data_IF_989829248638
#
_entry.id   IF_989829248638
#
_cell.length_a   1.000
_cell.length_b   1.000
_cell.length_c   1.000
_cell.angle_alpha   90.00
_cell.angle_beta   90.00
_cell.angle_gamma   90.00
#
_symmetry.space_group_name_H-M   'P 1'
#
loop_
_entity.id
_entity.type
_entity.pdbx_description
1 polymer ?
#
# COMPACT_ATOMS: atom_id res chain seq x y z
N UNK A 1 -42.29 42.78 -21.15
CA UNK A 1 -42.32 41.20 -20.84
C UNK A 1 -40.94 40.49 -20.86
N UNK A 2 -40.61 40.46 -18.92
CA UNK A 2 -39.56 40.08 -18.99
C UNK A 2 -39.05 39.31 -17.54
N UNK A 3 -40.23 39.36 -16.90
CA UNK A 3 -40.44 38.76 -15.19
C UNK A 3 -40.48 37.35 -15.45
N UNK A 4 -41.65 36.73 -16.84
CA UNK A 4 -42.18 35.15 -16.72
C UNK A 4 -40.71 34.69 -16.42
N UNK A 5 -39.82 34.43 -17.12
CA UNK A 5 -39.36 33.56 -17.29
C UNK A 5 -38.24 33.08 -15.57
N UNK A 6 -37.60 34.06 -15.08
CA UNK A 6 -36.92 34.17 -13.77
C UNK A 6 -38.23 33.52 -13.17
N UNK A 7 -39.43 33.91 -12.71
CA UNK A 7 -40.79 33.36 -11.81
C UNK A 7 -40.31 31.46 -12.10
N UNK A 8 -40.38 31.08 -13.39
CA UNK A 8 -40.61 29.82 -13.88
C UNK A 8 -39.09 29.01 -13.36
N UNK A 9 -37.51 29.63 -13.66
CA UNK A 9 -36.31 29.00 -12.85
C UNK A 9 -36.53 29.37 -11.15
N UNK A 10 -37.12 30.00 -10.66
CA UNK A 10 -37.11 29.83 -9.36
C UNK A 10 -38.19 28.74 -9.05
N UNK A 11 -39.31 28.61 -9.43
CA UNK A 11 -40.22 27.87 -9.18
C UNK A 11 -39.51 26.51 -9.00
N UNK A 12 -38.75 25.95 -10.61
CA UNK A 12 -37.96 24.98 -10.59
C UNK A 12 -36.71 24.34 -9.64
N UNK A 13 -35.95 25.78 -9.14
CA UNK A 13 -34.94 25.21 -8.12
C UNK A 13 -35.70 25.36 -6.71
N UNK A 14 -36.93 25.97 -6.34
CA UNK A 14 -37.46 25.66 -5.10
C UNK A 14 -38.45 24.17 -4.97
N UNK A 15 -38.27 23.83 -6.51
CA UNK A 15 -39.15 22.34 -6.09
C UNK A 15 -38.06 21.42 -6.04
N UNK A 16 -37.09 21.40 -6.89
CA UNK A 16 -35.61 20.95 -6.65
C UNK A 16 -35.20 20.76 -5.36
N UNK A 17 -34.82 21.64 -4.43
CA UNK A 17 -34.99 21.90 -2.89
C UNK A 17 -36.03 20.82 -2.07
N UNK A 18 -36.92 20.45 -2.49
CA UNK A 18 -37.84 20.63 -1.70
C UNK A 18 -37.61 18.41 -2.29
N UNK A 19 -37.68 18.16 -3.21
CA UNK A 19 -37.00 16.88 -3.21
C UNK A 19 -35.81 16.29 -2.39
N UNK A 20 -35.24 17.21 -3.07
CA UNK A 20 -33.51 17.08 -2.21
C UNK A 20 -33.94 16.51 -0.69
N UNK A 21 -34.68 17.18 -0.25
CA UNK A 21 -34.84 17.71 1.16
C UNK A 21 -35.94 16.34 1.63
N UNK A 22 -36.62 16.05 1.04
CA UNK A 22 -37.62 14.66 1.45
C UNK A 22 -36.56 13.42 1.02
N UNK A 23 -35.74 13.54 0.06
CA UNK A 23 -34.80 12.44 -0.48
C UNK A 23 -34.05 11.95 1.21
N UNK A 24 -33.05 13.07 1.45
CA UNK A 24 -32.23 13.24 2.30
C UNK A 24 -32.96 13.54 4.09
N UNK A 25 -33.66 13.62 3.68
CA UNK A 25 -34.75 13.73 5.67
C UNK A 25 -35.25 12.21 5.78
N UNK A 26 -36.47 11.66 4.62
CA UNK A 26 -37.30 10.75 4.47
C UNK A 26 -38.89 10.94 4.76
N UNK A 27 -39.57 10.74 5.01
CA UNK A 27 -40.83 10.95 4.60
C UNK A 27 -41.18 10.63 6.81
N UNK A 28 -41.01 11.56 7.45
CA UNK A 28 -41.46 10.89 8.85
C UNK A 28 -42.64 10.61 9.47
N UNK A 29 -43.08 9.39 9.15
CA UNK A 29 -44.14 8.75 10.04
C UNK A 29 -43.77 8.73 11.15
N UNK A 30 -44.89 9.06 12.78
CA UNK A 30 -44.33 9.27 13.71
C UNK A 30 -44.85 7.80 14.43
N UNK A 31 -43.87 7.19 15.16
CA UNK A 31 -44.16 6.46 16.32
C UNK A 31 -43.56 6.56 17.60
N UNK A 32 -43.97 6.24 18.71
CA UNK A 32 -43.70 6.94 20.34
C UNK A 32 -43.04 5.96 20.54
N UNK A 33 -41.82 5.26 21.46
CA UNK A 33 -42.26 4.59 22.77
C UNK A 33 -40.52 4.92 23.20
N UNK A 34 -40.66 6.10 24.20
CA UNK A 34 -40.37 5.70 25.50
C UNK A 34 -39.43 4.53 25.90
N UNK A 35 -38.04 5.30 26.50
CA UNK A 35 -36.40 4.64 26.74
C UNK A 35 -36.50 4.00 28.19
N UNK A 36 -35.71 2.98 27.70
CA UNK A 36 -35.17 2.54 29.64
C UNK A 36 -33.41 2.51 29.23
N UNK A 37 -32.79 3.11 30.21
CA UNK A 37 -31.38 3.45 30.62
C UNK A 37 -31.24 1.69 30.84
N UNK A 38 -30.24 1.27 30.31
CA UNK A 38 -29.71 0.13 31.21
C UNK A 38 -28.32 0.04 30.75
N UNK A 39 -27.76 0.20 31.89
CA UNK A 39 -26.16 0.22 31.92
C UNK A 39 -26.08 -1.13 32.52
N UNK A 40 -25.30 -2.49 31.76
CA UNK A 40 -24.84 -3.30 32.16
C UNK A 40 -23.58 -3.43 31.13
N UNK A 41 -22.13 -3.40 32.21
CA UNK A 41 -21.19 -4.38 32.03
C UNK A 41 -21.86 -5.71 32.32
N UNK A 42 -20.90 -6.08 31.40
CA UNK A 42 -21.33 -7.96 30.86
C UNK A 42 -19.37 -8.08 30.81
N UNK A 43 -18.60 -9.13 31.17
CA UNK A 43 -17.64 -9.55 31.36
C UNK A 43 -17.39 -10.72 29.96
N UNK A 44 -17.14 -10.22 28.90
CA UNK A 44 -17.31 -11.38 28.24
C UNK A 44 -16.56 -12.39 28.14
N UNK A 45 -16.13 -13.83 28.53
CA UNK A 45 -15.20 -14.85 29.29
C UNK A 45 -14.40 -14.81 27.38
N UNK A 46 -12.94 -14.44 27.97
CA UNK A 46 -11.43 -14.65 27.16
C UNK A 46 -11.43 -15.90 26.84
N UNK A 47 -11.75 -16.58 25.55
CA UNK A 47 -11.38 -18.08 25.26
C UNK A 47 -9.78 -17.71 24.97
N UNK A 48 -9.09 -18.81 25.94
CA UNK A 48 -7.73 -18.74 25.46
C UNK A 48 -6.88 -19.04 24.31
N UNK A 49 -5.74 -17.86 24.35
CA UNK A 49 -4.65 -18.11 22.99
C UNK A 49 -4.92 -19.39 22.28
N UNK A 50 -4.99 -19.65 20.93
CA UNK A 50 -4.37 -20.81 20.48
C UNK A 50 -3.03 -20.74 19.97
N UNK A 51 -2.41 -21.90 20.17
CA UNK A 51 -0.64 -21.39 20.29
C UNK A 51 -0.20 -21.25 18.76
N UNK A 52 0.78 -20.19 18.18
CA UNK A 52 0.68 -20.44 17.09
C UNK A 52 1.67 -21.76 16.51
N UNK A 53 0.80 -22.46 15.49
CA UNK A 53 1.15 -23.88 14.54
C UNK A 53 2.78 -22.82 13.09
N UNK A 54 3.65 -23.38 13.41
CA UNK A 54 4.38 -22.89 12.27
C UNK A 54 3.90 -23.28 11.37
N UNK A 55 4.06 -22.40 10.12
CA UNK A 55 3.75 -22.17 8.69
C UNK A 55 5.15 -23.24 8.09
N UNK A 56 5.13 -24.20 7.44
CA UNK A 56 5.99 -24.77 6.93
C UNK A 56 5.95 -25.14 5.43
N UNK A 57 7.00 -24.93 5.01
CA UNK A 57 7.22 -25.11 3.34
C UNK A 57 6.88 -26.84 2.92
N UNK A 58 7.06 -27.22 1.78
CA UNK A 58 7.30 -26.31 0.49
C UNK A 58 6.65 -27.11 -0.49
N UNK A 59 6.56 -27.07 -2.24
CA UNK A 59 7.73 -28.26 -2.60
C UNK A 59 7.50 -27.70 -4.13
N UNK A 60 7.65 -27.91 -5.35
CA UNK A 60 8.91 -27.39 -5.74
C UNK A 60 9.40 -26.61 -6.83
N UNK A 61 10.93 -25.92 -7.48
CA UNK A 61 11.03 -25.37 -8.49
C UNK A 61 10.99 -26.48 -9.21
N UNK A 62 10.36 -26.16 -10.72
CA UNK A 62 11.15 -27.46 -11.99
C UNK A 62 11.96 -26.30 -12.71
N UNK A 63 13.22 -26.65 -12.58
CA UNK A 63 13.80 -26.19 -13.71
C UNK A 63 13.96 -26.80 -14.64
N UNK A 64 13.92 -26.08 -16.13
CA UNK A 64 13.56 -26.40 -17.48
C UNK A 64 14.72 -25.36 -18.08
N UNK A 65 15.59 -26.28 -18.61
CA UNK A 65 16.94 -25.97 -18.99
C UNK A 65 16.78 -25.41 -20.45
N UNK A 66 16.76 -24.06 -20.94
CA UNK A 66 17.14 -23.55 -22.23
C UNK A 66 17.72 -24.10 -23.52
N UNK A 67 17.03 -24.31 -24.61
CA UNK A 67 18.03 -24.79 -25.95
C UNK A 67 18.33 -23.28 -26.73
N UNK A 68 19.36 -23.30 -26.55
CA UNK A 68 19.91 -22.39 -27.92
C UNK A 68 19.58 -22.10 -29.33
N UNK A 69 18.87 -21.52 -29.79
CA UNK A 69 19.06 -21.07 -31.84
C UNK A 69 18.52 -21.89 -32.37
N UNK A 70 17.86 -21.08 -33.19
CA UNK A 70 17.67 -21.09 -34.59
C UNK A 70 17.25 -19.76 -35.24
N UNK A 71 17.20 -18.67 -36.50
CA UNK A 71 16.00 -17.90 -36.95
C UNK A 71 15.04 -18.64 -38.13
N UNK A 72 14.44 -17.95 -37.62
CA UNK A 72 13.34 -17.73 -38.89
C UNK A 72 11.97 -16.55 -39.14
N UNK A 73 11.61 -15.35 -39.43
CA UNK A 73 11.69 -15.37 -40.65
C UNK A 73 9.83 -15.89 -41.56
N UNK A 74 9.25 -14.32 -41.19
CA UNK A 74 7.79 -14.93 -42.01
C UNK A 74 7.01 -13.77 -41.50
N UNK A 75 6.46 -12.61 -42.22
CA UNK A 75 5.28 -11.89 -41.95
C UNK A 75 3.95 -12.04 -42.40
N UNK A 76 3.20 -10.91 -41.35
CA UNK A 76 1.63 -10.16 -41.82
C UNK A 76 1.15 -9.68 -40.22
N UNK A 77 0.79 -8.50 -40.60
CA UNK A 77 -0.05 -7.76 -41.08
C UNK A 77 -1.36 -7.70 -40.91
N UNK A 78 -2.48 -6.57 -40.26
CA UNK A 78 -2.13 -5.40 -40.09
C UNK A 78 -3.45 -5.09 -38.89
N UNK A 79 -4.18 -3.84 -38.39
CA UNK A 79 -3.45 -2.71 -38.32
C UNK A 79 -3.86 -2.53 -37.02
N UNK A 80 -3.58 -0.86 -36.59
CA UNK A 80 -4.44 -0.31 -35.87
C UNK A 80 -3.41 0.79 -35.29
N UNK A 81 -3.44 1.80 -35.34
CA UNK A 81 -2.60 3.54 -35.91
C UNK A 81 -2.94 4.18 -34.91
N UNK A 82 -2.00 4.84 -34.01
CA UNK A 82 -1.65 5.97 -33.34
C UNK A 82 0.09 6.20 -32.74
N UNK A 83 0.62 5.67 -32.49
CA UNK A 83 2.25 5.90 -32.84
C UNK A 83 2.85 4.96 -33.19
N UNK A 84 3.90 5.85 -33.97
CA UNK A 84 4.91 4.26 -35.10
C UNK A 84 6.30 5.46 -34.28
N UNK A 85 7.04 4.48 -33.79
CA UNK A 85 8.45 4.20 -33.64
C UNK A 85 9.01 4.36 -34.84
N UNK A 86 10.12 5.87 -35.04
CA UNK A 86 10.78 5.76 -36.21
C UNK A 86 12.06 4.53 -36.53
N UNK A 87 12.10 4.01 -37.15
CA UNK A 87 13.13 3.60 -37.47
C UNK A 87 14.66 4.00 -37.95
N UNK A 88 15.32 4.29 -37.12
CA UNK A 88 16.29 4.79 -36.84
C UNK A 88 17.44 4.82 -38.36
N UNK A 89 17.15 3.15 -39.25
CA UNK A 89 18.42 2.72 -39.86
C UNK A 89 17.67 3.34 -41.41
N UNK A 90 16.81 3.98 -41.39
CA UNK A 90 15.84 4.69 -42.88
C UNK A 90 16.47 6.07 -42.91
N UNK A 91 16.74 6.97 -42.04
CA UNK A 91 16.66 8.05 -41.86
C UNK A 91 18.55 8.89 -42.51
N UNK A 92 18.87 7.28 -41.79
CA UNK A 92 20.32 7.96 -41.80
C UNK A 92 21.12 7.68 -43.80
N UNK A 93 20.30 6.91 -44.48
CA UNK A 93 20.38 6.72 -46.01
C UNK A 93 19.43 8.07 -46.32
N UNK A 94 18.45 8.85 -45.94
CA UNK A 94 17.70 9.55 -46.43
C UNK A 94 18.82 11.40 -46.26
N UNK A 95 19.36 11.34 -45.00
CA UNK A 95 20.22 12.38 -44.75
C UNK A 95 21.18 12.99 -45.57
N UNK A 96 21.71 11.68 -46.21
CA UNK A 96 23.13 12.03 -47.12
C UNK A 96 22.62 12.67 -48.50
N UNK A 97 21.26 12.24 -49.15
CA UNK A 97 20.64 12.99 -49.97
C UNK A 97 20.21 14.23 -50.41
N UNK A 98 20.03 14.89 -49.31
CA UNK A 98 19.18 16.35 -49.32
C UNK A 98 20.31 17.32 -48.40
N UNK A 99 21.68 17.29 -48.78
CA UNK A 99 22.24 18.53 -47.94
C UNK A 99 22.29 19.55 -49.57
N UNK A 100 21.02 20.32 -49.20
CA UNK A 100 20.20 21.52 -50.07
C UNK A 100 19.32 22.10 -49.21
N UNK A 101 19.73 23.69 -48.84
CA UNK A 101 18.71 24.36 -48.41
C UNK A 101 18.23 24.28 -46.68
N UNK A 102 18.67 25.24 -46.45
CA UNK A 102 18.45 26.06 -44.95
C UNK A 102 17.62 24.93 -44.00
N UNK A 103 17.41 24.38 -42.46
CA UNK A 103 17.16 24.04 -41.70
C UNK A 103 17.99 22.69 -40.64
N UNK A 104 19.04 23.44 -40.09
CA UNK A 104 20.29 22.18 -39.13
C UNK A 104 20.08 23.02 -37.69
N UNK A 105 19.64 22.13 -36.98
CA UNK A 105 20.19 22.56 -35.22
C UNK A 105 21.04 21.45 -35.01
N UNK A 106 22.05 22.53 -35.28
CA UNK A 106 23.26 22.35 -35.00
C UNK A 106 23.51 21.93 -33.40
N UNK A 107 24.38 21.02 -33.20
CA UNK A 107 24.73 20.90 -31.83
C UNK A 107 26.36 21.42 -31.69
N UNK A 108 26.44 23.02 -31.01
CA UNK A 108 27.58 23.46 -31.20
C UNK A 108 28.66 22.78 -30.13
N UNK A 109 29.97 22.75 -30.78
CA UNK A 109 31.00 22.46 -30.01
C UNK A 109 31.57 23.67 -29.30
N UNK A 110 32.47 23.33 -27.63
CA UNK A 110 32.75 24.06 -26.56
C UNK A 110 33.28 25.57 -27.56
N UNK A 111 34.34 25.24 -28.55
CA UNK A 111 34.82 25.67 -29.25
C UNK A 111 33.83 26.85 -30.42
N UNK A 112 32.69 26.77 -30.79
CA UNK A 112 32.23 27.18 -30.99
C UNK A 112 30.89 28.38 -30.64
N UNK A 113 30.81 27.88 -29.55
CA UNK A 113 29.70 28.61 -28.63
C UNK A 113 30.78 29.44 -27.73
N UNK A 114 32.20 29.84 -27.50
CA UNK A 114 32.62 30.27 -26.83
C UNK A 114 33.06 31.99 -28.07
N UNK A 115 32.96 31.41 -29.13
CA UNK A 115 33.34 32.33 -30.00
C UNK A 115 32.09 33.26 -30.72
N UNK A 116 30.83 32.97 -30.21
CA UNK A 116 29.69 33.47 -31.01
C UNK A 116 28.96 34.20 -29.94
N UNK A 117 29.37 33.95 -28.59
CA UNK A 117 28.74 34.84 -27.77
C UNK A 117 29.66 36.33 -27.60
N UNK A 118 29.21 37.37 -27.55
CA UNK A 118 29.57 38.68 -27.77
C UNK A 118 30.47 38.92 -26.58
N UNK A 119 31.27 39.68 -25.91
CA UNK A 119 32.29 40.08 -24.76
C UNK A 119 30.84 40.13 -23.77
N UNK A 120 30.85 39.38 -22.95
CA UNK A 120 29.69 39.97 -21.72
C UNK A 120 30.48 41.52 -20.88
N UNK A 121 30.12 42.16 -21.22
CA UNK A 121 30.12 43.25 -20.51
C UNK A 121 29.50 43.38 -18.77
N UNK A 122 30.01 42.49 -17.94
CA UNK A 122 29.50 42.28 -17.01
C UNK A 122 29.42 43.86 -16.47
N UNK A 123 28.06 44.30 -16.01
CA UNK A 123 28.15 45.31 -15.15
C UNK A 123 28.97 45.22 -13.80
N UNK A 124 29.64 45.98 -13.72
CA UNK A 124 30.56 46.12 -12.39
C UNK A 124 30.36 46.55 -11.23
N UNK A 125 28.71 46.73 -11.13
CA UNK A 125 28.20 46.75 -10.44
C UNK A 125 28.59 45.60 -8.85
N UNK A 126 29.10 45.40 -7.30
CA UNK A 126 29.56 44.91 -6.65
C UNK A 126 28.46 43.76 -6.90
N UNK A 127 28.87 42.82 -6.85
CA UNK A 127 28.20 41.08 -6.89
C UNK A 127 28.67 40.98 -5.69
N UNK A 128 26.95 41.05 -4.79
CA UNK A 128 27.36 40.96 -3.52
C UNK A 128 27.65 39.95 -2.88
N UNK A 129 29.16 40.07 -2.18
CA UNK A 129 29.99 39.00 -2.13
C UNK A 129 29.10 37.87 -1.15
N UNK A 130 29.11 37.08 -2.03
CA UNK A 130 28.49 35.55 -1.81
C UNK A 130 29.45 35.00 -0.68
N UNK A 131 28.94 35.21 0.56
CA UNK A 131 29.35 35.02 1.86
C UNK A 131 29.59 33.48 1.87
N UNK A 132 30.76 32.77 1.80
CA UNK A 132 30.84 31.16 1.80
C UNK A 132 30.51 30.81 3.18
N UNK A 133 29.76 29.68 2.78
CA UNK A 133 29.42 28.61 3.76
C UNK A 133 30.25 28.64 4.43
N UNK A 134 30.35 28.43 5.95
CA UNK A 134 31.23 28.26 7.20
C UNK A 134 31.56 26.90 6.85
N UNK A 135 32.96 26.43 7.09
CA UNK A 135 33.37 24.79 6.73
C UNK A 135 32.59 24.14 7.49
N UNK A 136 32.51 22.75 7.40
CA UNK A 136 31.79 22.29 8.22
C UNK A 136 32.85 21.83 9.48
N UNK A 137 31.95 21.75 10.66
CA UNK A 137 32.30 21.54 11.97
C UNK A 137 32.91 20.73 12.45
N UNK A 138 34.20 20.28 12.79
CA UNK A 138 35.25 19.20 12.91
C UNK A 138 34.31 19.03 14.58
N UNK A 139 34.16 18.02 15.12
CA UNK A 139 33.86 18.08 16.38
C UNK A 139 35.24 17.43 17.00
N UNK A 140 35.62 18.41 17.82
CA UNK A 140 37.10 18.03 18.79
C UNK A 140 36.71 17.99 20.62
N UNK A 141 35.62 17.62 20.65
CA UNK A 141 35.51 17.04 21.97
C UNK A 141 33.83 16.35 22.01
N UNK A 142 33.83 15.09 23.31
CA UNK A 142 32.26 14.77 23.56
C UNK A 142 31.19 15.92 23.21
N UNK A 143 30.33 15.52 22.16
CA UNK A 143 29.01 16.41 21.62
C UNK A 143 27.70 16.18 23.18
N UNK A 144 26.97 16.85 23.25
CA UNK A 144 26.23 16.84 23.47
C UNK A 144 25.37 16.68 23.26
N UNK A 145 24.17 15.54 23.49
CA UNK A 145 22.87 15.80 22.81
C UNK A 145 22.13 16.77 22.41
N UNK A 146 21.59 17.44 23.10
CA UNK A 146 21.13 19.22 22.76
C UNK A 146 21.59 20.11 21.88
N UNK A 147 22.98 19.67 21.88
CA UNK A 147 24.07 20.61 21.06
C UNK A 147 24.14 19.48 19.29
N UNK A 148 24.47 18.21 19.64
CA UNK A 148 23.87 17.63 18.57
C UNK A 148 22.56 17.64 17.65
N UNK A 149 21.28 17.88 18.64
CA UNK A 149 19.91 18.58 18.04
C UNK A 149 19.87 19.55 17.40
N UNK A 150 20.66 20.35 17.59
CA UNK A 150 20.28 21.82 17.19
C UNK A 150 21.85 21.87 15.99
N UNK A 151 22.94 21.24 16.19
CA UNK A 151 23.64 20.80 15.04
C UNK A 151 22.82 20.29 13.45
N UNK A 152 22.09 18.86 13.85
CA UNK A 152 21.31 18.59 12.84
C UNK A 152 19.73 19.32 12.62
N UNK A 153 19.57 19.94 13.33
CA UNK A 153 18.18 20.96 12.39
C UNK A 153 19.07 22.21 11.77
N UNK A 154 19.97 22.99 12.47
CA UNK A 154 20.58 23.69 11.76
C UNK A 154 21.33 22.95 10.34
N UNK A 155 21.99 21.88 10.12
CA UNK A 155 22.51 21.20 8.63
C UNK A 155 21.19 21.39 7.75
N UNK A 156 20.03 20.39 8.47
CA UNK A 156 19.10 20.43 7.43
C UNK A 156 18.36 21.70 6.97
N UNK A 157 18.42 22.76 7.87
CA UNK A 157 17.86 23.85 7.27
C UNK A 157 18.47 24.25 6.32
N UNK A 158 20.07 24.32 6.75
CA UNK A 158 21.45 24.98 5.63
C UNK A 158 20.91 24.41 4.23
N UNK A 159 20.59 22.76 4.30
CA UNK A 159 20.79 22.65 2.66
C UNK A 159 19.32 23.36 1.52
N UNK A 160 18.78 24.00 2.28
CA UNK A 160 17.78 24.48 1.03
C UNK A 160 17.90 26.57 1.32
N UNK A 161 18.23 27.06 0.08
CA UNK A 161 18.28 28.22 -0.04
C UNK A 161 17.34 29.16 0.28
N UNK A 162 16.05 28.57 0.88
CA UNK A 162 15.33 29.67 1.91
C UNK A 162 14.12 28.64 2.41
N UNK A 163 13.87 28.91 3.54
CA UNK A 163 13.28 28.19 4.33
C UNK A 163 12.35 28.83 5.34
N UNK A 164 10.89 28.46 5.42
CA UNK A 164 9.42 29.26 5.67
C UNK A 164 9.46 28.88 7.94
N UNK A 165 9.17 29.46 8.36
CA UNK A 165 8.87 29.64 10.02
C UNK A 165 8.64 27.91 10.30
N UNK A 166 7.59 27.35 9.13
CA UNK A 166 6.76 26.13 9.57
C UNK A 166 7.91 25.24 9.10
N UNK A 167 8.87 24.53 8.29
CA UNK A 167 10.08 23.95 7.86
C UNK A 167 10.14 24.16 9.21
N UNK A 168 11.03 24.79 9.75
CA UNK A 168 11.75 25.52 10.51
C UNK A 168 11.33 24.32 12.45
N UNK A 169 10.16 25.01 12.52
CA UNK A 169 9.50 24.46 13.51
C UNK A 169 9.12 22.49 13.46
N UNK A 170 8.62 21.75 12.08
CA UNK A 170 8.95 20.61 12.12
C UNK A 170 9.74 19.73 11.69
N UNK A 171 10.82 20.87 11.30
CA UNK A 171 12.34 20.16 11.43
C UNK A 171 12.92 20.02 12.85
N UNK A 172 12.63 20.90 13.50
CA UNK A 172 12.88 20.64 15.15
C UNK A 172 11.81 19.68 16.51
N UNK A 173 10.74 19.62 15.62
CA UNK A 173 9.93 18.98 16.40
C UNK A 173 10.32 17.49 15.78
N UNK A 174 10.38 17.67 14.50
CA UNK A 174 10.90 15.98 14.28
C UNK A 174 12.44 15.25 14.69
N UNK A 175 13.16 16.31 14.43
CA UNK A 175 14.51 15.96 14.99
C UNK A 175 14.71 15.71 16.42
N UNK A 176 13.92 16.38 17.45
CA UNK A 176 13.84 16.13 18.93
C UNK A 176 12.74 14.81 19.02
N UNK A 177 12.09 14.63 18.49
CA UNK A 177 11.28 13.47 18.24
C UNK A 177 11.84 12.28 18.55
N UNK A 178 12.09 12.23 16.96
CA UNK A 178 13.30 11.24 16.65
C UNK A 178 14.49 11.00 17.52
N UNK A 179 14.87 11.69 18.06
CA UNK A 179 16.20 11.42 18.86
C UNK A 179 15.95 10.86 20.34
N UNK A 180 14.49 11.33 20.46
CA UNK A 180 13.96 11.02 22.04
C UNK A 180 13.57 9.25 22.02
N UNK A 181 12.93 8.92 20.50
CA UNK A 181 12.28 7.84 20.61
C UNK A 181 13.49 6.50 20.53
N UNK A 182 15.10 7.02 20.17
CA UNK A 182 15.68 6.01 20.49
C UNK A 182 15.97 5.00 21.05
N UNK A 183 15.49 5.05 22.11
CA UNK A 183 15.04 4.29 23.32
C UNK A 183 17.17 3.61 23.63
N UNK A 184 17.90 4.73 23.95
CA UNK A 184 19.25 4.33 24.43
C UNK A 184 19.92 5.16 25.55
N UNK A 185 20.57 5.34 26.21
CA UNK A 185 21.42 5.84 27.30
C UNK A 185 22.05 6.76 26.27
N UNK A 186 22.20 8.09 27.21
CA UNK A 186 22.26 9.28 26.59
C UNK A 186 24.37 8.96 25.72
N UNK A 187 25.00 8.51 26.49
CA UNK A 187 26.32 8.06 25.78
C UNK A 187 25.78 7.34 24.43
N UNK A 188 25.47 5.99 24.64
CA UNK A 188 25.19 5.30 23.09
C UNK A 188 24.53 6.21 22.31
N UNK A 189 23.52 6.90 22.70
CA UNK A 189 23.09 7.52 21.70
C UNK A 189 23.85 8.61 20.93
N UNK A 190 24.70 9.63 21.50
CA UNK A 190 25.06 10.68 21.13
C UNK A 190 26.50 10.14 20.49
N UNK A 191 27.19 8.98 20.67
CA UNK A 191 28.01 8.16 19.75
C UNK A 191 27.50 7.53 18.39
N UNK A 192 26.27 6.69 18.56
CA UNK A 192 25.56 6.32 17.70
C UNK A 192 24.70 7.84 16.18
N UNK A 193 24.50 8.74 16.87
CA UNK A 193 24.48 10.08 15.69
C UNK A 193 25.30 10.35 15.13
N UNK A 194 26.29 10.32 16.37
CA UNK A 194 28.12 10.98 15.25
C UNK A 194 28.04 10.44 13.99
N UNK A 195 27.81 8.74 14.11
CA UNK A 195 27.82 7.96 12.42
C UNK A 195 27.01 8.42 11.44
N UNK A 196 27.94 8.72 10.06
CA UNK A 196 27.32 9.21 9.51
C UNK A 196 25.95 8.54 8.66
N UNK A 197 25.75 6.90 8.56
CA UNK A 197 24.77 6.13 8.64
C UNK A 197 23.49 6.87 8.98
N UNK A 198 23.63 7.01 10.42
CA UNK A 198 22.56 7.83 11.26
C UNK A 198 21.74 9.30 10.75
N UNK A 199 23.40 9.94 10.57
CA UNK A 199 23.16 11.03 9.88
C UNK A 199 22.40 11.09 8.96
N UNK A 200 22.52 10.49 7.99
CA UNK A 200 21.72 10.75 6.21
C UNK A 200 20.64 9.70 6.71
N UNK A 201 20.38 9.01 7.59
CA UNK A 201 19.18 8.59 8.06
C UNK A 201 17.97 9.56 8.53
N UNK A 202 18.73 10.90 9.49
CA UNK A 202 17.85 11.25 10.72
C UNK A 202 17.64 12.68 9.20
N UNK A 203 18.54 12.87 8.20
CA UNK A 203 18.39 13.73 7.11
C UNK A 203 16.88 13.48 6.54
N UNK A 204 17.28 12.18 5.96
CA UNK A 204 16.07 11.48 5.26
C UNK A 204 14.34 11.63 5.71
N UNK A 205 14.80 11.30 7.08
CA UNK A 205 13.09 11.01 8.56
C UNK A 205 12.89 12.82 8.16
N UNK A 206 13.68 13.35 8.44
CA UNK A 206 13.65 14.71 8.96
C UNK A 206 13.03 15.06 7.33
N UNK A 207 13.38 15.18 6.14
CA UNK A 207 12.83 15.40 4.56
C UNK A 207 11.66 14.65 4.34
N UNK A 208 11.28 13.35 4.72
CA UNK A 208 9.99 12.82 5.08
C UNK A 208 9.05 13.34 5.27
N UNK A 209 8.98 13.63 6.71
CA UNK A 209 7.81 14.38 7.29
C UNK A 209 8.04 15.72 6.97
N UNK A 210 8.67 16.61 6.56
CA UNK A 210 8.64 18.65 6.30
C UNK A 210 8.17 18.19 4.85
N UNK A 211 8.21 17.24 4.39
CA UNK A 211 7.41 17.14 2.93
C UNK A 211 5.75 16.41 3.20
N UNK A 212 5.32 15.72 4.23
CA UNK A 212 4.43 14.87 4.60
C UNK A 212 4.17 15.31 6.07
N UNK A 213 3.88 16.35 6.94
CA UNK A 213 3.69 16.54 8.36
C UNK A 213 2.44 15.89 8.83
N UNK A 214 2.59 15.04 8.75
CA UNK A 214 1.31 14.02 9.55
C UNK A 214 1.51 12.89 10.47
N UNK A 215 0.40 12.33 11.21
CA UNK A 215 0.87 11.33 12.35
C UNK A 215 1.43 9.88 11.72
N UNK A 216 0.90 9.78 10.75
CA UNK A 216 1.44 8.32 10.03
C UNK A 216 2.66 8.17 9.69
N UNK A 217 3.14 9.26 8.78
CA UNK A 217 4.52 9.66 8.40
C UNK A 217 5.06 9.43 9.73
N UNK A 218 5.33 10.25 10.46
CA UNK A 218 6.14 10.35 11.65
C UNK A 218 6.14 9.34 12.40
N UNK A 219 5.12 8.15 12.45
CA UNK A 219 5.23 7.29 12.88
C UNK A 219 6.43 6.28 12.09
N UNK A 220 6.08 6.30 10.93
CA UNK A 220 7.04 5.57 10.09
C UNK A 220 8.37 5.89 10.00
N UNK A 221 8.64 7.14 9.36
CA UNK A 221 10.21 7.65 9.70
C UNK A 221 11.04 7.27 11.42
N UNK A 222 10.09 6.89 12.36
CA UNK A 222 10.41 7.08 14.07
C UNK A 222 10.71 5.61 14.03
N UNK A 223 9.95 4.66 13.36
CA UNK A 223 10.33 3.25 13.49
C UNK A 223 11.13 2.88 12.43
N UNK A 224 11.61 3.45 11.17
CA UNK A 224 12.68 3.86 10.47
C UNK A 224 14.02 3.50 10.84
N UNK A 225 13.99 5.28 11.75
CA UNK A 225 15.25 5.61 11.97
C UNK A 225 15.65 5.11 12.91
N UNK A 226 14.67 4.63 14.36
CA UNK A 226 15.36 3.64 15.27
C UNK A 226 15.65 1.97 15.15
N UNK A 227 15.47 1.69 13.98
CA UNK A 227 15.88 0.51 13.35
C UNK A 227 17.33 0.63 12.70
N UNK A 228 17.41 1.76 12.02
CA UNK A 228 18.81 2.53 11.47
C UNK A 228 19.38 2.40 13.01
N UNK A 229 19.02 3.30 13.94
CA UNK A 229 20.09 3.99 14.86
C UNK A 229 20.48 2.48 15.75
N UNK A 230 19.48 1.50 16.07
CA UNK A 230 20.22 0.46 16.56
C UNK A 230 20.69 -0.70 16.37
N UNK A 231 20.39 -1.05 15.00
CA UNK A 231 20.73 -2.11 13.82
C UNK A 231 21.62 -2.06 14.17
N UNK A 232 22.38 -3.56 13.65
CA UNK A 232 23.80 -3.57 12.77
C UNK A 232 23.44 -3.52 11.70
N UNK A 233 25.03 -3.00 11.01
CA UNK A 233 24.66 -2.74 9.42
C UNK A 233 24.46 -3.96 8.42
N UNK A 234 24.92 -4.83 9.17
CA UNK A 234 24.92 -6.26 8.35
C UNK A 234 23.55 -6.80 8.26
N UNK A 235 22.45 -6.71 9.14
CA UNK A 235 21.45 -7.22 9.41
C UNK A 235 19.95 -6.45 8.04
N UNK A 236 19.50 -7.43 7.41
CA UNK A 236 18.66 -7.27 6.33
C UNK A 236 17.68 -6.09 6.78
N UNK A 237 16.97 -5.90 7.92
CA UNK A 237 15.92 -4.97 8.85
C UNK A 237 17.07 -3.81 8.83
N UNK A 238 17.93 -3.27 9.51
CA UNK A 238 18.98 -2.13 9.27
C UNK A 238 18.85 -1.49 7.83
N UNK A 239 19.29 -2.22 7.47
CA UNK A 239 19.64 -1.79 4.95
C UNK A 239 18.58 -1.50 4.46
N UNK A 240 17.04 -2.57 4.81
CA UNK A 240 15.65 -1.75 4.59
C UNK A 240 15.04 -0.74 5.46
N UNK A 241 15.44 -0.32 5.96
CA UNK A 241 14.64 0.47 7.06
C UNK A 241 15.67 2.06 6.57
N UNK A 242 16.94 2.15 6.56
CA UNK A 242 17.80 2.79 5.54
C UNK A 242 17.20 3.21 4.12
N UNK A 243 17.19 2.14 3.40
CA UNK A 243 16.80 2.64 2.01
C UNK A 243 15.07 2.87 1.98
N UNK A 244 14.36 2.61 2.49
CA UNK A 244 13.01 3.54 2.91
C UNK A 244 13.28 4.23 3.23
N UNK A 245 13.68 4.65 4.20
CA UNK A 245 14.29 6.09 4.39
C UNK A 245 14.27 6.79 3.37
N UNK A 246 15.42 6.41 2.36
CA UNK A 246 15.42 7.14 1.30
C UNK A 246 14.68 6.97 -0.58
N UNK A 247 13.77 5.97 -0.26
CA UNK A 247 12.39 6.25 -0.45
C UNK A 247 11.21 6.91 -0.21
N UNK A 248 10.66 7.34 0.70
CA UNK A 248 9.62 7.77 0.97
C UNK A 248 9.83 9.74 1.29
N UNK A 249 11.19 10.09 0.97
CA UNK A 249 10.94 11.73 0.58
C UNK A 249 10.19 11.71 -1.07
N UNK A 250 10.23 10.76 -1.64
CA UNK A 250 9.66 10.40 -3.01
C UNK A 250 8.37 10.03 -2.67
N UNK A 251 7.99 9.52 -2.39
CA UNK A 251 6.28 8.62 -2.24
C UNK A 251 5.56 9.96 -1.64
N UNK A 252 4.32 9.54 -2.14
CA UNK A 252 2.86 10.05 -1.87
C UNK A 252 2.23 9.33 -0.55
N UNK A 253 1.24 9.46 0.27
CA UNK A 253 0.39 9.06 1.16
C UNK A 253 -0.16 8.14 0.67
N UNK A 254 -1.42 8.39 -0.63
CA UNK A 254 -1.71 7.20 -1.90
C UNK A 254 -0.86 6.03 -2.15
N UNK A 255 0.26 6.47 -2.09
CA UNK A 255 1.62 5.26 -2.57
C UNK A 255 1.57 4.10 -1.10
N UNK A 256 1.55 4.58 0.37
CA UNK A 256 1.44 4.12 1.38
C UNK A 256 0.33 2.92 1.34
N UNK A 257 -0.91 4.08 0.83
CA UNK A 257 -1.98 3.09 1.43
C UNK A 257 -1.90 1.95 0.30
N UNK A 258 -1.54 1.94 -1.01
CA UNK A 258 -1.34 1.01 -1.97
C UNK A 258 -0.41 0.02 -1.28
N UNK A 259 0.84 0.22 -0.63
CA UNK A 259 1.81 -0.71 -0.31
C UNK A 259 1.50 -1.70 0.86
N UNK A 260 0.52 -0.85 1.65
CA UNK A 260 -0.21 -1.54 2.94
C UNK A 260 -1.78 -2.43 2.33
N UNK A 261 -2.24 -2.24 1.17
CA UNK A 261 -3.35 -3.43 0.86
C UNK A 261 -2.69 -4.17 0.13
N UNK A 262 -1.65 -3.91 -1.07
CA UNK A 262 -0.68 -4.98 -1.48
C UNK A 262 0.08 -6.55 -0.14
N UNK A 263 0.50 -5.48 0.97
CA UNK A 263 0.76 -6.39 1.81
C UNK A 263 -0.58 -7.27 2.63
N UNK A 264 -1.67 -7.01 2.72
CA UNK A 264 -2.57 -7.34 3.58
C UNK A 264 -2.92 -8.13 2.71
N UNK A 265 -3.24 -8.41 1.76
CA UNK A 265 -4.13 -9.22 0.33
C UNK A 265 -2.87 -10.16 -0.22
N UNK A 266 -1.74 -9.98 -0.49
CA UNK A 266 -0.89 -10.60 -1.16
C UNK A 266 0.08 -11.80 0.16
N UNK A 267 0.22 -11.04 0.79
CA UNK A 267 1.40 -11.56 2.05
C UNK A 267 0.83 -11.61 3.40
N UNK A 268 -0.37 -11.63 3.78
CA UNK A 268 -1.55 -11.64 4.90
C UNK A 268 -2.16 -12.58 4.86
N UNK A 269 -3.01 -12.91 5.82
CA UNK A 269 -4.15 -13.94 5.82
C UNK A 269 -4.80 -13.59 7.33
N UNK A 270 -5.97 -13.32 7.59
CA UNK A 270 -6.28 -13.81 8.78
C UNK A 270 -7.29 -14.81 9.22
N UNK A 271 -7.05 -15.94 9.66
CA UNK A 271 -7.81 -16.80 10.13
C UNK A 271 -9.35 -17.05 10.33
N UNK A 272 -9.47 -15.64 10.93
CA UNK A 272 -11.28 -15.78 11.89
C UNK A 272 -11.67 -15.23 11.08
N UNK A 273 -11.38 -14.63 9.75
CA UNK A 273 -12.38 -14.65 8.49
C UNK A 273 -12.88 -15.80 8.29
N UNK A 274 -14.16 -16.15 8.86
CA UNK A 274 -14.75 -16.86 8.01
C UNK A 274 -16.10 -16.99 8.11
N UNK A 275 -16.97 -15.57 7.99
CA UNK A 275 -18.03 -15.39 8.10
C UNK A 275 -18.16 -13.65 7.80
N UNK A 276 -19.24 -13.71 7.06
CA UNK A 276 -20.07 -12.33 6.61
C UNK A 276 -19.30 -11.20 7.28
N UNK A 277 -19.60 -11.35 8.79
CA UNK A 277 -19.79 -10.32 10.08
C UNK A 277 -17.80 -10.22 10.72
N UNK A 278 -17.40 -11.58 10.23
CA UNK A 278 -15.63 -11.30 10.42
C UNK A 278 -15.24 -10.46 9.35
N UNK A 279 -15.58 -10.66 7.63
CA UNK A 279 -14.82 -10.03 7.10
C UNK A 279 -15.43 -9.27 6.80
N UNK A 280 -16.58 -8.36 7.44
CA UNK A 280 -17.19 -7.01 7.37
C UNK A 280 -16.56 -6.31 8.79
N UNK A 281 -15.92 -7.31 9.74
CA UNK A 281 -15.05 -6.43 10.89
C UNK A 281 -13.83 -6.26 10.58
N UNK A 282 -13.33 -7.25 9.94
CA UNK A 282 -11.86 -6.78 9.06
C UNK A 282 -11.60 -6.12 7.96
N UNK A 283 -12.64 -5.52 7.38
CA UNK A 283 -13.24 -4.50 6.35
C UNK A 283 -12.54 -3.39 7.13
N UNK A 284 -13.23 -3.24 7.87
CA UNK A 284 -13.69 -1.86 8.90
C UNK A 284 -12.45 -1.55 9.44
N UNK A 285 -11.15 -2.42 9.80
CA UNK A 285 -10.30 -2.42 10.33
C UNK A 285 -8.94 -2.15 9.57
N UNK A 286 -8.86 -3.06 8.59
CA UNK A 286 -7.83 -3.35 7.95
C UNK A 286 -7.90 -2.89 6.29
N UNK A 287 -8.94 -2.48 5.93
CA UNK A 287 -9.20 -2.24 4.62
C UNK A 287 -9.59 -0.67 4.14
N UNK A 288 -11.04 -0.06 5.30
CA UNK A 288 -11.45 1.35 5.47
C UNK A 288 -10.37 2.02 5.30
N UNK A 289 -9.47 2.14 6.43
CA UNK A 289 -8.23 2.78 6.39
C UNK A 289 -7.47 3.55 5.27
N UNK A 290 -7.57 2.64 4.33
CA UNK A 290 -6.38 2.64 2.81
C UNK A 290 -7.21 3.14 1.39
N UNK A 291 -8.51 2.27 1.66
CA UNK A 291 -9.30 2.92 0.51
C UNK A 291 -9.54 3.69 -0.28
N UNK A 292 -9.53 5.23 0.81
CA UNK A 292 -10.19 6.62 -0.05
C UNK A 292 -8.72 7.33 -0.45
N UNK A 293 -7.54 7.04 -0.56
CA UNK A 293 -6.39 7.57 -0.86
C UNK A 293 -5.46 6.91 -1.41
N UNK A 294 -5.56 6.50 -2.91
CA UNK A 294 -4.80 5.60 -3.75
C UNK A 294 -4.61 5.98 -4.91
N UNK A 295 -3.11 5.69 -5.50
CA UNK A 295 -2.87 6.45 -6.90
C UNK A 295 -3.45 6.08 -7.81
N UNK A 296 -4.49 7.40 -8.19
CA UNK A 296 -5.87 8.30 -9.50
C UNK A 296 -4.35 7.28 -10.79
N UNK A 297 -3.34 7.22 -11.25
CA UNK A 297 -2.69 7.22 -12.43
C UNK A 297 -1.96 5.97 -12.12
N UNK A 298 -1.59 6.14 -13.59
CA UNK A 298 -0.82 4.62 -13.98
C UNK A 298 0.87 4.82 -13.50
N UNK A 299 0.94 6.36 -13.44
CA UNK A 299 2.51 7.35 -13.37
C UNK A 299 2.48 6.67 -11.81
N UNK A 300 2.11 7.03 -10.79
CA UNK A 300 2.36 6.44 -9.35
C UNK A 300 2.28 5.50 -9.25
N UNK A 301 1.98 4.49 -9.85
CA UNK A 301 2.58 2.93 -9.67
C UNK A 301 3.73 2.54 -10.60
N UNK A 302 4.00 2.89 -11.66
CA UNK A 302 5.81 2.81 -12.31
C UNK A 302 6.36 3.78 -11.29
N UNK A 303 6.08 5.15 -10.98
CA UNK A 303 6.78 5.67 -9.02
C UNK A 303 7.14 4.98 -8.45
N UNK A 304 6.33 3.80 -7.81
CA UNK A 304 6.56 3.03 -7.01
C UNK A 304 7.69 1.53 -7.32
N UNK A 305 7.20 1.53 -8.90
CA UNK A 305 8.48 0.43 -9.04
C UNK A 305 9.97 1.52 -9.13
N UNK A 306 10.05 2.73 -10.24
CA UNK A 306 11.33 3.44 -10.07
C UNK A 306 12.03 3.31 -8.77
N UNK A 307 11.41 3.62 -7.89
CA UNK A 307 11.98 3.89 -7.00
C UNK A 307 11.78 2.51 -5.87
N UNK A 308 11.56 1.22 -6.49
CA UNK A 308 12.05 -0.25 -6.03
C UNK A 308 10.79 -0.69 -5.04
N UNK A 309 9.72 -0.27 -4.88
CA UNK A 309 9.07 -0.34 -3.61
C UNK A 309 7.86 -1.45 -4.07
N UNK A 310 7.73 -1.71 -5.07
CA UNK A 310 6.78 -3.18 -6.44
C UNK A 310 7.64 -3.13 -7.23
N UNK A 311 7.04 -4.71 -7.70
CA UNK A 311 7.73 -4.61 -9.32
C UNK A 311 6.30 -5.11 -9.96
N UNK A 312 6.08 -4.94 -11.28
CA UNK A 312 5.17 -4.70 -12.42
C UNK A 312 4.90 -6.07 -13.08
N UNK A 313 4.55 -6.98 -13.02
CA UNK A 313 4.29 -8.47 -13.42
C UNK A 313 3.59 -8.19 -14.47
N UNK A 314 3.76 -9.17 -15.58
CA UNK A 314 3.25 -9.77 -16.67
C UNK A 314 1.64 -10.08 -16.58
N UNK A 315 1.48 -10.74 -15.56
CA UNK A 315 0.32 -11.51 -15.01
C UNK A 315 -0.74 -10.70 -14.07
N UNK A 316 -1.87 -10.36 -14.58
CA UNK A 316 -2.84 -9.78 -13.90
C UNK A 316 -3.14 -10.34 -13.09
N UNK A 317 -3.44 -10.36 -11.42
CA UNK A 317 -4.23 -11.13 -11.16
C UNK A 317 -5.74 -10.42 -10.56
N UNK A 318 -6.63 -10.58 -10.73
CA UNK A 318 -8.22 -9.82 -10.06
C UNK A 318 -8.09 -10.36 -9.03
N UNK A 319 -9.01 -9.33 -8.18
CA UNK A 319 -9.27 -8.85 -6.85
C UNK A 319 -9.79 -10.43 -6.16
N UNK A 320 -10.59 -11.00 -6.83
CA UNK A 320 -11.44 -12.02 -7.12
C UNK A 320 -10.65 -13.74 -6.78
N UNK A 321 -9.70 -13.18 -7.61
CA UNK A 321 -8.60 -14.43 -7.66
C UNK A 321 -8.07 -14.60 -6.28
N UNK A 322 -7.38 -13.22 -5.98
CA UNK A 322 -6.61 -13.20 -4.64
C UNK A 322 -7.91 -13.47 -3.57
N UNK A 323 -8.80 -13.59 -3.51
CA UNK A 323 -10.31 -13.57 -2.35
C UNK A 323 -10.05 -15.54 -2.46
N UNK A 324 -10.24 -15.77 -4.03
CA UNK A 324 -10.51 -17.49 -4.29
C UNK A 324 -9.28 -18.18 -3.40
N UNK A 325 -7.80 -17.49 -3.31
CA UNK A 325 -6.40 -18.16 -3.43
C UNK A 325 -6.38 -18.06 -1.83
N UNK A 326 -6.83 -16.75 -1.60
CA UNK A 326 -6.15 -16.71 0.00
C UNK A 326 -7.79 -16.90 1.10
N UNK A 327 -8.80 -17.23 0.91
CA UNK A 327 -9.84 -18.09 1.63
C UNK A 327 -10.65 -18.86 0.58
N UNK A 328 -9.83 -20.26 0.44
CA UNK A 328 -10.48 -21.26 -1.14
C UNK A 328 -12.03 -21.65 -0.39
N UNK A 329 -12.03 -21.94 0.92
CA UNK A 329 -13.58 -22.72 1.38
C UNK A 329 -14.27 -21.19 1.31
N UNK A 330 -14.06 -20.45 1.50
CA UNK A 330 -15.15 -19.06 1.82
C UNK A 330 -15.55 -19.06 -0.01
N UNK A 331 -14.43 -18.64 -1.01
CA UNK A 331 -14.98 -18.25 -2.34
C UNK A 331 -14.92 -19.00 -3.72
N UNK A 332 -14.07 -20.25 -3.05
CA UNK A 332 -13.31 -21.14 -4.29
C UNK A 332 -14.61 -22.27 -4.20
N UNK A 333 -15.87 -22.35 -3.54
CA UNK A 333 -16.98 -23.29 -3.23
C UNK A 333 -18.17 -22.78 -2.89
N UNK A 334 -19.08 -23.72 -3.51
CA UNK A 334 -20.50 -22.96 -2.34
C UNK A 334 -20.91 -23.34 -0.86
N UNK A 335 -20.14 -24.80 -1.03
CA UNK A 335 -20.55 -25.32 0.63
C UNK A 335 -21.61 -26.69 0.24
N UNK A 336 -21.83 -27.01 1.61
CA UNK A 336 -22.62 -28.23 1.75
C UNK A 336 -24.08 -27.66 2.02
N UNK A 337 -25.07 -28.66 1.98
CA UNK A 337 -26.36 -28.81 2.14
C UNK A 337 -26.24 -28.94 3.66
N UNK A 338 -26.85 -28.61 4.57
CA UNK A 338 -27.19 -28.95 6.23
C UNK A 338 -27.52 -29.98 6.35
N UNK A 339 -28.42 -30.66 5.34
CA UNK A 339 -28.86 -32.16 5.77
C UNK A 339 -27.27 -32.96 5.08
N UNK A 340 -27.02 -33.11 4.42
CA UNK A 340 -25.05 -33.46 4.24
C UNK A 340 -24.12 -32.78 5.07
N UNK A 341 -24.19 -31.73 6.15
CA UNK A 341 -23.42 -31.68 7.33
C UNK A 341 -24.11 -32.52 8.68
N UNK A 342 -25.02 -32.63 8.19
CA UNK A 342 -26.13 -33.30 9.76
C UNK A 342 -26.04 -34.74 9.40
N UNK A 343 -25.66 -35.14 8.55
CA UNK A 343 -25.35 -37.11 7.91
C UNK A 343 -24.09 -37.27 8.61
N UNK A 344 -23.21 -36.63 9.00
CA UNK A 344 -21.83 -37.19 10.12
C UNK A 344 -21.98 -36.59 11.40
N UNK A 345 -22.62 -35.35 11.64
CA UNK A 345 -22.97 -35.04 13.32
C UNK A 345 -24.22 -34.16 13.38
N UNK A 346 -25.42 -34.61 13.91
CA UNK A 346 -26.48 -34.39 14.24
C UNK A 346 -26.67 -32.80 15.29
N UNK A 347 -25.34 -33.12 15.84
CA UNK A 347 -25.34 -31.52 16.81
C UNK A 347 -24.32 -30.94 16.45
N UNK A 348 -24.35 -29.97 15.59
CA UNK A 348 -22.96 -28.60 15.40
C UNK A 348 -23.93 -27.27 16.54
N UNK A 349 -22.33 -27.10 17.20
CA UNK A 349 -22.14 -26.16 17.87
C UNK A 349 -22.50 -24.84 16.89
N UNK A 350 -23.04 -23.64 17.69
CA UNK A 350 -23.60 -22.75 17.30
C UNK A 350 -22.87 -21.71 15.95
N UNK A 351 -21.57 -21.73 16.44
CA UNK A 351 -20.32 -20.90 15.47
C UNK A 351 -19.66 -21.82 14.49
N UNK A 352 -20.43 -23.18 14.82
CA UNK A 352 -19.41 -24.13 14.13
C UNK A 352 -19.54 -24.38 12.23
N UNK A 353 -20.84 -24.17 11.94
CA UNK A 353 -21.36 -24.00 10.19
C UNK A 353 -21.80 -22.81 10.57
N UNK A 354 -21.18 -21.76 9.35
CA UNK A 354 -21.70 -20.62 9.10
C UNK A 354 -22.11 -20.83 7.58
N UNK A 355 -23.62 -19.58 7.42
CA UNK A 355 -24.31 -19.56 6.22
C UNK A 355 -23.12 -19.28 5.45
N UNK A 356 -23.11 -20.29 4.19
CA UNK A 356 -22.48 -19.41 2.88
C UNK A 356 -22.84 -18.37 2.00
N UNK A 357 -21.90 -17.34 1.81
CA UNK A 357 -21.59 -16.62 0.81
C UNK A 357 -22.36 -16.37 -0.38
N UNK A 358 -22.65 -17.80 -0.98
CA UNK A 358 -22.91 -17.79 -2.29
C UNK A 358 -24.61 -18.88 -2.23
N UNK A 359 -25.09 -18.34 -1.84
CA UNK A 359 -26.81 -19.13 -1.69
C UNK A 359 -26.56 -20.02 -0.25
N UNK A 360 -27.83 -20.16 -0.22
CA UNK A 360 -28.90 -21.26 0.90
C UNK A 360 -27.84 -22.43 1.22
N UNK A 361 -26.72 -22.62 1.03
CA UNK A 361 -25.45 -23.38 1.90
C UNK A 361 -25.00 -23.08 2.93
N UNK A 362 -23.99 -24.34 3.76
CA UNK A 362 -23.48 -24.02 4.61
C UNK A 362 -21.84 -24.42 4.99
N UNK A 363 -21.29 -23.96 5.44
CA UNK A 363 -19.90 -24.04 5.39
C UNK A 363 -19.04 -24.18 6.98
N UNK A 364 -18.08 -25.25 7.13
CA UNK A 364 -17.31 -25.20 8.31
C UNK A 364 -17.02 -23.65 8.59
N UNK A 365 -16.62 -23.03 9.87
CA UNK A 365 -16.15 -21.90 9.87
C UNK A 365 -14.28 -22.36 9.77
N UNK A 366 -14.11 -22.12 8.67
CA UNK A 366 -12.59 -22.80 8.24
C UNK A 366 -12.62 -21.98 6.93
N UNK A 367 -11.23 -21.40 7.18
CA UNK A 367 -10.93 -21.05 5.86
C UNK A 367 -10.00 -21.69 4.99
N UNK A 368 -9.33 -22.42 4.94
CA UNK A 368 -9.14 -23.52 4.41
C UNK A 368 -8.70 -25.07 4.23
N UNK A 369 -8.37 -25.70 3.43
CA UNK A 369 -8.08 -27.57 3.89
C UNK A 369 -6.75 -27.86 4.89
N UNK A 370 -6.10 -26.63 5.40
CA UNK A 370 -4.83 -27.00 6.42
C UNK A 370 -5.41 -26.60 7.68
N UNK A 371 -6.36 -26.02 8.09
CA UNK A 371 -6.95 -25.84 9.26
C UNK A 371 -8.19 -26.81 9.67
N UNK A 372 -8.79 -27.47 8.12
CA UNK A 372 -9.63 -28.50 8.68
C UNK A 372 -9.98 -29.67 9.03
N UNK A 373 -8.47 -30.13 9.76
CA UNK A 373 -8.22 -31.05 10.45
C UNK A 373 -8.18 -31.18 11.62
N UNK A 374 -7.53 -29.98 11.97
CA UNK A 374 -7.41 -29.02 13.04
C UNK A 374 -9.43 -28.53 13.50
N UNK A 375 -10.35 -28.46 12.93
CA UNK A 375 -11.51 -28.12 12.83
C UNK A 375 -12.01 -29.43 12.75
N UNK A 376 -12.05 -30.85 12.05
CA UNK A 376 -12.55 -31.91 13.15
C UNK A 376 -11.90 -32.70 14.40
N UNK A 377 -10.96 -31.98 14.49
CA UNK A 377 -10.21 -32.73 16.09
C UNK A 377 -11.37 -31.69 17.02
N UNK A 378 -11.76 -30.21 16.68
CA UNK A 378 -12.31 -29.52 18.10
C UNK A 378 -14.05 -30.24 17.80
N UNK A 379 -14.27 -30.42 16.72
CA UNK A 379 -15.79 -30.92 16.44
C UNK A 379 -15.42 -32.14 16.87
N UNK A 380 -14.77 -33.07 17.29
CA UNK A 380 -14.71 -34.76 17.68
C UNK A 380 -14.85 -35.62 16.89
N UNK A 381 -14.83 -35.01 15.53
CA UNK A 381 -15.03 -35.99 14.61
C UNK A 381 -13.73 -37.36 14.30
N UNK A 382 -13.62 -37.88 14.59
CA UNK A 382 -12.32 -38.94 14.38
C UNK A 382 -12.59 -39.80 13.74
N UNK A 383 -13.56 -40.31 12.85
CA UNK A 383 -13.63 -41.16 11.74
C UNK A 383 -12.96 -40.30 10.97
N UNK A 384 -12.19 -40.93 10.13
CA UNK A 384 -11.63 -41.00 8.29
C UNK A 384 -12.29 -41.10 7.42
N UNK A 385 -13.65 -41.81 7.14
CA UNK A 385 -14.36 -42.11 6.50
C UNK A 385 -15.32 -40.81 6.17
N UNK A 386 -15.71 -40.16 7.58
CA UNK A 386 -16.62 -39.14 7.63
C UNK A 386 -15.64 -37.37 7.53
N UNK A 387 -14.46 -37.19 7.67
CA UNK A 387 -13.64 -36.57 7.27
C UNK A 387 -13.61 -36.60 5.46
N UNK A 388 -13.36 -37.52 5.13
CA UNK A 388 -12.93 -37.60 3.49
C UNK A 388 -14.06 -37.51 3.22
N UNK A 389 -15.62 -37.81 3.23
CA UNK A 389 -17.02 -37.59 3.02
C UNK A 389 -17.13 -35.85 3.39
N UNK A 390 -16.93 -34.99 4.46
CA UNK A 390 -16.87 -33.86 4.80
C UNK A 390 -16.17 -32.69 3.66
N UNK A 391 -14.75 -33.13 3.76
CA UNK A 391 -14.43 -32.81 2.58
C UNK A 391 -14.44 -32.84 1.07
N UNK A 392 -14.86 -33.92 0.57
CA UNK A 392 -15.67 -34.08 -0.50
C UNK A 392 -16.98 -33.35 -1.22
N UNK A 393 -17.17 -33.46 0.07
CA UNK A 393 -18.61 -32.17 -0.21
C UNK A 393 -18.61 -30.67 0.07
N UNK A 394 -17.88 -30.52 0.47
CA UNK A 394 -17.22 -29.30 0.45
C UNK A 394 -16.27 -28.86 -0.83
N UNK A 395 -15.74 -29.52 -1.66
CA UNK A 395 -15.57 -29.57 -2.59
C UNK A 395 -16.31 -29.81 -3.61
N UNK A 396 -17.34 -30.56 -3.72
CA UNK A 396 -18.33 -30.76 -4.67
C UNK A 396 -18.98 -29.99 -5.51
N UNK A 397 -18.99 -28.48 -5.18
CA UNK A 397 -19.70 -27.24 -5.57
C UNK A 397 -18.60 -26.32 -6.05
N UNK A 398 -18.11 -26.48 -6.57
CA UNK A 398 -16.91 -25.43 -6.95
C UNK A 398 -17.65 -23.78 -7.69
N UNK A 399 -16.84 -22.57 -7.29
CA UNK A 399 -17.36 -21.25 -7.84
C UNK A 399 -16.17 -20.93 -9.32
N UNK A 400 -16.84 -20.80 -10.55
CA UNK A 400 -15.71 -19.85 -11.38
C UNK A 400 -16.46 -18.36 -10.90
N UNK A 401 -15.29 -17.95 -11.50
CA UNK A 401 -15.33 -16.03 -10.72
C UNK A 401 -15.87 -15.59 -11.90
N UNK A 402 -17.35 -14.98 -11.00
CA UNK A 402 -18.12 -14.13 -12.09
C UNK A 402 -17.03 -12.96 -11.18
N UNK A 403 -16.81 -11.65 -11.83
CA UNK A 403 -16.45 -10.32 -11.27
C UNK A 403 -18.16 -9.85 -10.82
N UNK A 404 -19.09 -10.02 -11.25
CA UNK A 404 -20.53 -9.52 -10.88
C UNK A 404 -21.01 -10.00 -9.82
N UNK A 405 -21.86 -11.43 -10.01
CA UNK A 405 -21.55 -12.36 -8.54
C UNK A 405 -20.45 -11.94 -7.71
N UNK A 406 -19.28 -11.80 -7.39
CA UNK A 406 -18.61 -11.34 -6.60
C UNK A 406 -18.96 -10.15 -6.03
N UNK A 407 -18.95 -9.22 -7.19
CA UNK A 407 -19.34 -7.41 -6.44
C UNK A 407 -20.37 -7.45 -6.02
N UNK A 408 -21.53 -8.33 -6.10
CA UNK A 408 -22.95 -8.18 -5.30
C UNK A 408 -22.61 -9.08 -3.60
N UNK A 409 -21.88 -9.78 -3.81
CA UNK A 409 -21.74 -10.75 -2.80
C UNK A 409 -20.96 -9.72 -1.68
N UNK A 410 -19.71 -9.35 -2.23
CA UNK A 410 -18.90 -7.98 -1.62
C UNK A 410 -19.49 -6.35 -1.12
N UNK A 411 -20.11 -6.74 -1.65
CA UNK A 411 -21.27 -5.26 -1.11
C UNK A 411 -22.42 -5.60 0.09
N UNK A 412 -22.69 -7.01 -0.13
CA UNK A 412 -23.28 -7.22 1.13
C UNK A 412 -22.58 -7.36 2.32
N UNK A 413 -20.96 -8.19 2.44
CA UNK A 413 -20.47 -7.98 3.31
C UNK A 413 -20.12 -6.52 3.45
N UNK A 414 -19.28 -5.48 2.43
CA UNK A 414 -18.65 -4.15 3.18
C UNK A 414 -19.43 -3.40 1.53
N UNK A 415 -20.01 -2.01 1.27
CA UNK A 415 -19.87 -1.62 0.06
C UNK A 415 -18.16 -1.28 -0.06
N UNK A 416 -17.13 -1.19 1.27
CA UNK A 416 -15.97 -0.96 0.89
C UNK A 416 -14.78 -1.95 0.40
N UNK A 417 -15.12 -3.37 0.12
CA UNK A 417 -15.15 -4.48 -0.17
C UNK A 417 -15.10 -4.30 -1.76
N UNK A 418 -16.87 -3.99 -2.50
CA UNK A 418 -16.59 -4.07 -3.42
C UNK A 418 -16.08 -2.66 -4.22
N UNK A 419 -16.22 -1.63 -3.83
CA UNK A 419 -15.05 -0.56 -4.28
C UNK A 419 -13.56 -0.96 -4.36
N UNK A 420 -13.15 -1.67 -3.34
CA UNK A 420 -11.78 -2.49 -3.48
C UNK A 420 -11.50 -3.41 -4.27
N UNK A 421 -12.52 -4.18 -4.60
CA UNK A 421 -12.64 -4.95 -6.09
C UNK A 421 -12.27 -3.97 -7.11
N UNK A 422 -13.18 -3.68 -7.42
CA UNK A 422 -13.16 -2.12 -8.51
C UNK A 422 -11.93 -1.61 -8.77
N UNK A 423 -11.63 -1.09 -7.66
CA UNK A 423 -10.16 -0.44 -7.73
C UNK A 423 -8.67 -1.15 -7.64
N UNK A 424 -8.91 -2.39 -7.51
CA UNK A 424 -8.03 -3.20 -7.52
C UNK A 424 -8.18 -3.79 -9.26
N UNK A 425 -9.13 -3.97 -9.58
CA UNK A 425 -9.23 -4.47 -10.81
C UNK A 425 -9.50 -3.85 -12.16
N UNK A 426 -9.10 -2.36 -11.77
CA UNK A 426 -9.18 -0.94 -12.76
C UNK A 426 -7.53 -0.57 -12.88
N UNK A 427 -7.01 -0.59 -11.32
CA UNK A 427 -5.71 -0.23 -11.32
C UNK A 427 -4.72 -0.91 -11.60
N UNK A 428 -3.22 -0.76 -10.93
CA UNK A 428 -2.09 -1.47 -11.68
C UNK A 428 -1.94 -2.27 -10.11
N UNK A 429 -3.10 -2.41 -9.01
CA UNK A 429 -2.73 -3.22 -7.98
C UNK A 429 -2.58 -4.53 -8.38
N UNK A 430 -3.58 -4.94 -9.26
CA UNK A 430 -3.60 -6.48 -10.10
C UNK A 430 -2.45 -7.01 -11.02
N UNK A 431 -1.64 -5.99 -11.08
CA UNK A 431 -0.34 -6.52 -11.67
C UNK A 431 1.10 -6.08 -10.95
N UNK A 432 0.75 -5.95 -9.61
CA UNK A 432 2.11 -5.23 -8.35
C UNK A 432 2.25 -6.13 -7.49
N UNK A 433 3.33 -6.62 -7.32
CA UNK A 433 4.36 -7.42 -5.84
C UNK A 433 5.14 -6.67 -5.51
N UNK A 434 4.98 -6.92 -3.81
CA UNK A 434 6.35 -5.72 -2.96
C UNK A 434 7.34 -6.41 -3.38
N UNK A 435 8.40 -5.57 -3.48
CA UNK A 435 9.64 -5.66 -3.22
C UNK A 435 9.89 -5.65 -1.49
N UNK A 436 10.60 -6.26 -0.92
CA UNK A 436 10.96 -6.23 0.56
C UNK A 436 11.03 -5.10 1.10
N UNK A 437 11.54 -4.08 0.01
CA UNK A 437 11.67 -2.70 1.10
C UNK A 437 9.84 -2.06 0.89
N UNK A 438 8.98 -2.08 -0.10
CA UNK A 438 7.94 -2.51 -0.40
C UNK A 438 7.30 -2.90 0.94
N UNK A 439 7.49 -3.96 1.29
CA UNK A 439 7.20 -4.85 2.21
C UNK A 439 7.56 -4.40 3.81
N UNK A 440 8.25 -3.19 4.41
CA UNK A 440 9.13 -2.61 5.19
C UNK A 440 8.60 -1.76 5.37
N UNK A 441 8.00 -0.95 4.47
CA UNK A 441 7.23 0.41 4.20
C UNK A 441 5.80 0.47 4.49
N UNK A 442 5.11 -1.17 3.81
CA UNK A 442 3.85 -1.53 3.77
C UNK A 442 3.28 -1.84 5.86
N UNK A 443 4.25 -2.22 6.24
CA UNK A 443 4.18 -2.71 7.66
C UNK A 443 4.47 -1.47 8.34
N UNK A 444 5.43 -0.91 8.53
CA UNK A 444 5.74 0.49 9.19
C UNK A 444 3.79 1.62 8.97
N UNK A 445 3.78 1.34 7.52
CA UNK A 445 2.39 2.28 7.43
C UNK A 445 0.99 1.92 8.05
N UNK A 446 0.97 0.54 8.04
CA UNK A 446 -0.13 -0.88 8.55
C UNK A 446 0.15 -0.66 9.77
N UNK A 447 1.10 -0.25 10.77
CA UNK A 447 1.49 -0.16 12.06
C UNK A 447 1.16 1.14 12.61
N UNK A 448 1.50 2.35 11.75
CA UNK A 448 1.68 3.31 12.24
C UNK A 448 -0.07 3.93 12.38
N UNK A 449 -0.88 3.13 11.15
CA UNK A 449 -2.04 3.70 10.87
C UNK A 449 -3.60 2.64 12.21
N UNK A 450 -3.00 1.39 12.17
CA UNK A 450 -4.18 0.30 12.87
C UNK A 450 -3.32 0.22 14.19
N UNK A 451 -2.10 0.21 14.72
CA UNK A 451 -1.62 -0.02 15.92
C UNK A 451 -0.84 -1.25 16.02
N UNK A 452 -0.96 -2.51 14.67
CA UNK A 452 -0.56 -3.65 14.84
C UNK A 452 0.56 -3.84 13.79
N UNK A 453 1.69 -4.72 14.40
CA UNK A 453 3.13 -5.25 13.62
C UNK A 453 2.72 -6.18 12.98
N UNK A 454 3.24 -6.25 11.56
CA UNK A 454 2.95 -7.60 11.11
C UNK A 454 4.27 -8.12 10.98
N UNK A 455 4.47 -10.06 11.02
CA UNK A 455 5.66 -10.59 11.44
C UNK A 455 6.65 -10.36 10.14
N UNK A 456 7.43 -10.31 9.57
CA UNK A 456 7.58 -9.94 8.36
C UNK A 456 9.12 -11.07 8.65
N UNK A 457 9.26 -11.43 9.83
CA UNK A 457 10.32 -12.72 9.88
C UNK A 457 10.78 -13.91 8.90
N UNK A 458 9.81 -13.86 8.23
CA UNK A 458 10.12 -15.17 7.41
C UNK A 458 10.92 -14.28 6.05
N UNK A 459 10.90 -12.83 5.63
CA UNK A 459 11.69 -12.30 4.20
C UNK A 459 12.66 -11.02 4.84
N UNK A 460 13.25 -11.32 6.22
CA UNK A 460 13.92 -10.58 6.68
C UNK A 460 15.15 -10.87 7.29
#
# INVERSE_FOLDING_TARGET
MFIVPYMVVAAVAILFFIVCRLIVYGVGGKSRHAGVKAEVTAEIPVRPRRKKVPVRQAVPETTAEFPLRKKSAGAGKSAGETTQILPVKEIIKKADAAMGADGATRVFDRGELEKTLPPAKMPSGKVSAFTAEKAPEILEGTPTLQSLEERFVRHFLNRYGAVSSVVEQDTRMVTGHLIRNMDMDPEDMADSLTHIMVQEALQNAQRTYVLMPNDTVLSMVTDAFADVARGRRSETRTTLAYDALKAMPRMEETQFNALSLLLLFHYSRNTDNVDMEAFRKYTRKYITPFLKELPDEYSGYQQMEYIRCVSLENREISFGRVLHDSYPLIFAYRGAMKSELSSVKSDWPEDALVPSLYNSYYKPAVVDDSLFADFCADMGITKEEDKTYLLKVLHSRPVDYDRKELSYILEKISPDLASMQEVWDTSLLRRSSLTLMGMYIARACIKATIGEEFDLSHWM
#
